data_IF_595143080699
#
_entry.id   IF_595143080699
#
_cell.length_a   1.000
_cell.length_b   1.000
_cell.length_c   1.000
_cell.angle_alpha   90.00
_cell.angle_beta   90.00
_cell.angle_gamma   90.00
#
_symmetry.space_group_name_H-M   'P 1'
#
loop_
_entity.id
_entity.type
_entity.pdbx_description
1 polymer ?
#
# COMPACT_ATOMS: atom_id res chain seq x y z
N UNK A 1 -43.64 15.06 31.19
CA UNK A 1 -43.60 13.71 31.07
C UNK A 1 -44.94 12.63 30.47
N UNK A 2 -44.19 11.43 30.11
CA UNK A 2 -44.92 10.57 29.49
C UNK A 2 -44.60 9.54 28.84
N UNK A 3 -44.25 8.33 29.34
CA UNK A 3 -43.49 7.34 29.36
C UNK A 3 -44.06 6.38 28.37
N UNK A 4 -43.81 5.71 27.72
CA UNK A 4 -44.58 4.80 27.15
C UNK A 4 -43.59 3.46 27.66
N UNK A 5 -43.88 2.35 27.41
CA UNK A 5 -43.92 0.68 27.93
C UNK A 5 -42.84 -0.44 27.08
N UNK A 6 -41.68 -0.15 27.35
CA UNK A 6 -40.84 -1.03 26.68
C UNK A 6 -41.04 -2.74 26.69
N UNK A 7 -41.53 -2.79 25.58
CA UNK A 7 -41.55 -4.18 25.52
C UNK A 7 -40.67 -5.27 25.21
N UNK A 8 -40.38 -6.07 26.08
CA UNK A 8 -38.98 -6.72 26.27
C UNK A 8 -39.45 -8.10 25.68
N UNK A 9 -38.52 -8.65 24.44
CA UNK A 9 -38.74 -10.12 23.53
C UNK A 9 -37.80 -10.82 23.60
N UNK A 10 -37.25 -11.82 24.54
CA UNK A 10 -36.40 -12.50 24.23
C UNK A 10 -36.21 -13.79 23.29
N UNK A 11 -35.91 -13.61 22.37
CA UNK A 11 -35.41 -14.79 21.57
C UNK A 11 -34.61 -15.51 22.04
N UNK A 12 -34.66 -16.62 22.93
CA UNK A 12 -33.82 -17.56 23.37
C UNK A 12 -33.82 -18.64 22.35
N UNK A 13 -32.82 -18.52 21.28
CA UNK A 13 -32.22 -19.18 20.35
C UNK A 13 -31.09 -20.18 20.76
N UNK A 14 -31.01 -21.53 21.14
CA UNK A 14 -29.98 -22.23 21.84
C UNK A 14 -29.47 -23.62 20.43
N UNK A 15 -28.11 -23.26 20.35
CA UNK A 15 -27.78 -24.01 19.62
C UNK A 15 -26.50 -23.35 18.35
N UNK A 16 -25.08 -23.78 18.06
CA UNK A 16 -24.71 -25.00 18.41
C UNK A 16 -23.08 -24.85 18.66
N UNK A 17 -22.22 -25.19 19.14
CA UNK A 17 -20.91 -25.05 19.22
C UNK A 17 -19.98 -26.69 18.93
N UNK A 18 -19.90 -26.09 17.49
CA UNK A 18 -19.31 -27.52 16.66
C UNK A 18 -17.85 -27.03 17.65
N UNK A 19 -17.68 -28.12 18.54
CA UNK A 19 -16.29 -28.39 19.06
C UNK A 19 -15.54 -29.65 17.83
N UNK A 20 -14.82 -28.88 17.27
CA UNK A 20 -13.87 -29.92 16.10
C UNK A 20 -12.72 -30.36 17.24
N UNK A 21 -12.76 -31.47 17.42
CA UNK A 21 -11.99 -32.01 18.29
C UNK A 21 -10.99 -32.81 17.40
N UNK A 22 -9.84 -33.25 18.39
CA UNK A 22 -8.16 -33.51 17.41
C UNK A 22 -8.43 -35.06 16.68
N UNK A 23 -7.33 -35.16 16.00
CA UNK A 23 -6.66 -36.20 15.84
C UNK A 23 -5.66 -36.04 15.94
N UNK A 24 -4.73 -37.21 16.94
CA UNK A 24 -3.59 -36.69 17.23
C UNK A 24 -2.81 -38.85 16.99
N UNK A 25 -1.75 -38.14 17.04
CA UNK A 25 -0.11 -39.47 16.73
C UNK A 25 0.89 -39.20 16.88
N UNK A 26 2.32 -39.10 16.96
CA UNK A 26 2.34 -39.77 18.38
C UNK A 26 3.50 -38.66 19.00
N UNK A 27 3.44 -38.90 20.64
CA UNK A 27 4.70 -38.45 21.44
C UNK A 27 5.49 -38.90 21.32
N UNK A 28 6.17 -38.42 22.09
CA UNK A 28 7.56 -38.88 23.01
C UNK A 28 8.75 -39.29 23.01
N UNK A 29 10.24 -38.70 22.73
CA UNK A 29 10.34 -38.38 24.50
C UNK A 29 11.81 -37.66 24.93
N UNK A 30 11.72 -36.68 25.79
CA UNK A 30 13.22 -36.38 26.41
C UNK A 30 14.51 -37.61 26.80
N UNK A 31 15.29 -37.61 26.56
CA UNK A 31 16.28 -37.95 27.71
C UNK A 31 17.21 -37.53 27.38
N UNK A 32 18.67 -37.38 28.57
CA UNK A 32 19.90 -36.70 28.48
C UNK A 32 20.88 -37.65 29.24
N UNK A 33 22.40 -36.63 28.75
CA UNK A 33 23.74 -37.51 29.14
C UNK A 33 23.92 -38.40 28.82
N UNK A 34 25.32 -39.14 28.74
CA UNK A 34 26.65 -38.66 29.28
C UNK A 34 27.70 -39.29 28.20
N UNK A 35 29.17 -38.69 28.73
CA UNK A 35 29.40 -37.81 29.01
C UNK A 35 31.23 -37.46 27.84
N UNK A 36 31.88 -36.40 28.10
CA UNK A 36 33.54 -36.31 27.41
C UNK A 36 33.65 -37.03 26.67
N UNK A 37 35.44 -36.68 25.85
CA UNK A 37 35.72 -34.76 25.64
C UNK A 37 36.55 -34.99 24.59
N UNK A 38 37.19 -34.74 24.16
CA UNK A 38 38.91 -33.47 24.31
C UNK A 38 38.88 -31.79 24.00
N UNK A 39 39.74 -31.70 24.24
CA UNK A 39 39.79 -29.80 24.61
C UNK A 39 40.82 -29.56 23.64
N UNK A 40 40.62 -27.99 22.56
CA UNK A 40 41.35 -26.47 22.93
C UNK A 40 40.99 -25.60 22.31
N UNK A 41 40.46 -24.64 22.90
CA UNK A 41 41.77 -23.18 23.00
C UNK A 41 42.40 -23.07 22.25
N UNK A 42 42.13 -21.39 21.75
CA UNK A 42 41.77 -20.21 22.46
C UNK A 42 40.99 -19.64 21.39
N UNK A 43 39.77 -18.38 21.71
CA UNK A 43 39.62 -17.09 22.24
C UNK A 43 40.74 -16.14 22.42
N UNK A 44 40.80 -15.02 22.58
CA UNK A 44 39.82 -14.23 22.50
C UNK A 44 39.77 -12.53 22.16
N UNK A 45 39.06 -12.00 22.26
CA UNK A 45 39.25 -10.31 22.32
C UNK A 45 38.23 -9.28 21.46
N UNK A 46 36.93 -8.94 21.66
CA UNK A 46 36.81 -7.76 20.66
C UNK A 46 36.99 -6.62 21.74
N UNK A 47 37.14 -5.36 21.16
CA UNK A 47 36.80 -3.77 21.55
C UNK A 47 36.42 -2.53 20.61
N UNK A 48 35.64 -1.74 20.89
CA UNK A 48 35.32 -0.83 20.18
C UNK A 48 35.48 0.35 21.57
N UNK A 49 35.88 1.66 20.94
CA UNK A 49 36.01 2.91 21.11
C UNK A 49 36.12 3.88 20.14
N UNK A 50 35.44 5.14 19.77
CA UNK A 50 35.43 5.85 19.04
C UNK A 50 36.45 7.21 19.44
N UNK A 51 36.75 8.21 17.99
CA UNK A 51 36.68 9.60 18.35
C UNK A 51 36.70 10.00 16.99
N UNK A 52 36.62 11.09 16.79
CA UNK A 52 35.87 12.78 15.99
C UNK A 52 37.54 13.50 15.00
N UNK A 53 36.89 13.72 14.37
CA UNK A 53 37.11 15.01 13.59
C UNK A 53 38.75 15.49 13.35
N UNK A 54 39.07 15.15 11.64
CA UNK A 54 39.71 16.07 11.10
C UNK A 54 39.46 16.47 9.50
N UNK A 55 40.16 17.12 8.58
CA UNK A 55 39.83 17.72 7.25
C UNK A 55 40.88 17.62 6.64
N UNK A 56 40.76 17.57 5.34
CA UNK A 56 41.51 18.30 4.03
C UNK A 56 42.08 17.17 3.04
N UNK A 57 41.20 16.92 1.82
CA UNK A 57 41.67 17.54 0.68
C UNK A 57 41.89 15.98 -0.50
N UNK A 58 41.69 16.25 -1.70
CA UNK A 58 42.09 15.97 -2.87
C UNK A 58 42.25 14.43 -2.89
N UNK A 59 41.35 14.12 -4.28
CA UNK A 59 41.46 13.73 -5.62
C UNK A 59 41.73 12.78 -5.96
N UNK A 60 41.38 11.84 -7.31
CA UNK A 60 41.42 10.68 -7.79
C UNK A 60 40.62 10.23 -7.92
N UNK A 61 39.93 9.25 -8.76
CA UNK A 61 40.19 9.52 -10.47
C UNK A 61 38.99 9.00 -11.28
N UNK A 62 38.61 9.67 -12.58
CA UNK A 62 37.70 9.38 -13.10
C UNK A 62 37.42 7.95 -13.44
N UNK A 63 36.64 7.94 -13.04
CA UNK A 63 35.67 6.40 -13.82
C UNK A 63 34.11 6.92 -14.46
N UNK A 64 34.23 7.34 -15.44
CA UNK A 64 32.78 7.33 -16.05
C UNK A 64 32.32 5.86 -16.11
N UNK A 65 31.02 6.28 -15.29
CA UNK A 65 30.02 5.27 -15.69
C UNK A 65 28.88 5.76 -16.34
N UNK A 66 28.88 6.49 -17.52
CA UNK A 66 27.89 6.68 -18.16
C UNK A 66 26.92 5.67 -18.29
N UNK A 67 26.07 5.29 -18.06
CA UNK A 67 24.97 4.67 -18.44
C UNK A 67 24.39 5.48 -19.29
N UNK A 68 24.53 5.59 -20.36
CA UNK A 68 23.99 6.11 -21.62
C UNK A 68 22.41 4.95 -21.98
N UNK A 69 21.52 5.76 -21.49
CA UNK A 69 20.23 5.03 -21.55
C UNK A 69 20.01 5.03 -22.80
N UNK A 70 19.55 4.08 -23.81
CA UNK A 70 19.16 3.64 -24.62
C UNK A 70 17.91 4.21 -25.42
N UNK A 71 17.60 5.16 -25.83
CA UNK A 71 16.43 6.06 -26.21
C UNK A 71 15.79 5.56 -26.71
N UNK A 72 15.78 3.96 -27.21
CA UNK A 72 14.81 2.91 -27.92
C UNK A 72 13.80 2.58 -27.37
N UNK A 73 13.10 3.01 -26.66
CA UNK A 73 12.17 2.72 -25.60
C UNK A 73 10.61 3.20 -26.38
N UNK A 74 10.21 3.06 -27.44
CA UNK A 74 8.89 2.64 -28.04
C UNK A 74 8.01 2.20 -26.99
N UNK A 75 7.14 2.27 -26.59
CA UNK A 75 5.95 1.83 -25.80
C UNK A 75 6.25 1.33 -24.09
N UNK A 76 7.44 2.24 -23.44
CA UNK A 76 7.15 2.22 -22.05
C UNK A 76 6.58 3.69 -21.62
N UNK A 77 5.26 3.36 -21.69
CA UNK A 77 4.78 4.86 -20.57
C UNK A 77 5.00 5.04 -19.62
N UNK A 78 6.00 6.03 -18.82
CA UNK A 78 6.55 6.03 -17.26
C UNK A 78 5.57 6.24 -16.73
N UNK A 79 5.40 6.12 -15.19
CA UNK A 79 4.61 6.93 -14.39
C UNK A 79 4.28 8.08 -14.28
N UNK A 80 3.36 8.60 -13.95
CA UNK A 80 2.79 10.53 -13.78
C UNK A 80 3.40 11.00 -12.97
N UNK A 81 4.01 10.52 -12.24
CA UNK A 81 5.00 10.85 -10.82
C UNK A 81 3.66 10.86 -9.33
N UNK A 82 2.72 9.76 -9.57
CA UNK A 82 1.98 9.77 -8.82
C UNK A 82 2.34 8.11 -7.96
N UNK A 83 1.14 7.77 -7.35
CA UNK A 83 1.34 6.18 -6.82
C UNK A 83 0.94 5.34 -7.31
N UNK A 84 1.56 4.24 -7.77
CA UNK A 84 1.47 3.57 -8.75
C UNK A 84 0.82 2.13 -6.88
N UNK A 85 -0.10 1.09 -8.32
CA UNK A 85 -0.74 -0.04 -7.17
C UNK A 85 -1.22 -0.64 -8.94
N UNK A 86 -0.14 -1.78 -8.64
CA UNK A 86 -0.65 -2.95 -9.55
C UNK A 86 -1.59 -3.84 -9.14
N UNK A 87 -3.18 -4.33 -9.97
CA UNK A 87 -4.00 -4.86 -9.56
C UNK A 87 -4.63 -6.21 -10.40
N UNK A 88 -3.66 -7.39 -10.53
CA UNK A 88 -3.69 -8.64 -11.52
C UNK A 88 -3.25 -7.85 -12.88
N UNK A 89 -3.86 -7.75 -13.80
CA UNK A 89 -2.96 -7.64 -15.12
C UNK A 89 -3.86 -5.91 -15.28
N UNK A 90 -3.55 -5.27 -14.20
CA UNK A 90 -4.19 -3.58 -14.39
C UNK A 90 -3.50 -2.91 -13.79
N UNK A 91 -2.25 -2.00 -14.42
CA UNK A 91 -1.75 -0.46 -13.86
C UNK A 91 -2.84 0.21 -13.15
N UNK A 92 -2.76 0.83 -11.77
CA UNK A 92 -3.95 1.74 -11.46
C UNK A 92 -2.75 3.06 -10.70
N UNK A 93 -2.20 4.12 -11.24
CA UNK A 93 -2.03 5.55 -10.65
C UNK A 93 -2.79 6.22 -10.07
N UNK A 94 -2.31 6.73 -9.20
CA UNK A 94 -2.92 7.93 -8.48
C UNK A 94 -2.00 9.07 -8.34
N UNK A 95 -2.05 10.10 -9.16
CA UNK A 95 -1.61 11.49 -8.85
C UNK A 95 -2.47 12.46 -8.29
N UNK A 96 -1.94 13.24 -7.22
CA UNK A 96 -2.95 14.43 -6.96
C UNK A 96 -2.08 15.75 -6.90
N UNK A 97 -2.91 17.01 -7.38
CA UNK A 97 -2.33 18.17 -7.02
C UNK A 97 -3.16 19.08 -6.70
N UNK A 98 -2.35 19.83 -5.64
CA UNK A 98 -3.07 20.73 -4.81
C UNK A 98 -3.52 22.21 -5.11
N UNK A 99 -4.15 22.30 -5.21
CA UNK A 99 -5.00 23.84 -5.50
C UNK A 99 -5.59 24.62 -4.62
N UNK A 100 -5.61 26.03 -4.70
CA UNK A 100 -6.24 27.56 -3.69
C UNK A 100 -8.24 26.47 -3.25
N UNK A 101 -8.82 25.56 -4.23
CA UNK A 101 -10.05 25.52 -4.15
C UNK A 101 -9.73 24.13 -3.40
N UNK A 102 -8.68 22.92 -3.43
CA UNK A 102 -8.89 21.59 -3.03
C UNK A 102 -7.79 20.94 -3.32
N UNK A 103 -8.21 19.71 -3.54
CA UNK A 103 -7.17 18.68 -4.52
C UNK A 103 -7.75 17.83 -5.58
N UNK A 104 -6.61 18.21 -6.81
CA UNK A 104 -7.56 17.67 -7.84
C UNK A 104 -6.89 15.82 -7.96
N UNK A 105 -7.76 15.21 -8.30
CA UNK A 105 -7.09 13.55 -8.47
C UNK A 105 -7.28 12.51 -9.75
N UNK A 106 -6.18 13.23 -10.16
CA UNK A 106 -5.77 12.32 -11.29
C UNK A 106 -5.83 10.94 -11.69
N UNK A 107 -6.29 10.22 -11.92
CA UNK A 107 -6.42 8.42 -11.65
C UNK A 107 -6.26 7.71 -12.92
N UNK A 108 -5.00 7.45 -13.47
CA UNK A 108 -5.05 6.46 -14.60
C UNK A 108 -4.90 5.06 -14.94
N UNK A 109 -5.96 4.14 -15.45
CA UNK A 109 -6.21 3.27 -15.44
C UNK A 109 -5.40 2.50 -16.57
N UNK A 110 -4.90 1.50 -16.76
CA UNK A 110 -4.32 1.29 -17.74
C UNK A 110 -3.87 -0.59 -17.47
N UNK A 111 -3.98 -1.55 -19.05
CA UNK A 111 -4.12 -2.68 -18.92
C UNK A 111 -2.94 -3.89 -19.18
N UNK A 112 -2.29 -4.37 -19.34
CA UNK A 112 -1.38 -5.48 -19.64
C UNK A 112 -0.03 -4.85 -19.73
N UNK A 113 0.86 -5.50 -20.40
CA UNK A 113 2.19 -5.21 -20.39
C UNK A 113 2.69 -3.64 -21.04
N UNK A 114 1.55 -3.67 -22.15
CA UNK A 114 1.19 -2.35 -22.70
C UNK A 114 1.01 -1.30 -22.44
N UNK A 115 0.24 -1.13 -21.37
CA UNK A 115 -0.18 -0.21 -20.34
C UNK A 115 -1.69 0.31 -21.71
N UNK A 116 -2.58 -0.26 -21.96
CA UNK A 116 -3.32 0.06 -22.71
C UNK A 116 -4.39 0.71 -22.09
N UNK A 117 -4.89 2.16 -22.06
CA UNK A 117 -5.60 3.05 -21.46
C UNK A 117 -6.96 2.29 -21.16
N UNK A 118 -7.86 2.23 -20.00
CA UNK A 118 -9.12 1.62 -20.35
C UNK A 118 -10.18 2.74 -19.34
N UNK A 119 -11.25 2.94 -20.68
CA UNK A 119 -11.48 4.81 -20.70
C UNK A 119 -13.36 3.74 -20.44
N UNK A 120 -13.97 3.01 -20.02
CA UNK A 120 -14.54 2.50 -20.07
C UNK A 120 -15.05 1.62 -18.19
N UNK A 121 -14.25 1.83 -17.32
CA UNK A 121 -14.55 1.88 -16.14
C UNK A 121 -15.45 3.04 -15.44
N UNK A 122 -16.28 2.16 -14.59
CA UNK A 122 -17.29 3.07 -13.22
C UNK A 122 -15.87 2.98 -11.87
N UNK A 123 -15.60 4.43 -11.64
CA UNK A 123 -14.41 4.91 -11.02
C UNK A 123 -15.23 5.44 -9.96
N UNK A 124 -14.32 5.16 -8.60
CA UNK A 124 -15.01 6.08 -7.01
C UNK A 124 -13.75 5.80 -6.22
N UNK A 125 -13.70 7.44 -5.82
CA UNK A 125 -12.54 7.61 -4.65
C UNK A 125 -13.31 7.31 -3.28
N UNK A 126 -12.80 6.01 -2.18
CA UNK A 126 -13.73 6.15 -0.80
C UNK A 126 -12.55 6.75 -0.18
N UNK A 127 -12.55 8.40 0.49
CA UNK A 127 -11.76 9.41 0.52
C UNK A 127 -11.74 9.10 2.04
N UNK A 128 -10.58 8.81 3.43
CA UNK A 128 -10.68 9.21 4.48
C UNK A 128 -10.29 10.26 5.15
N UNK A 129 -10.81 11.23 5.83
CA UNK A 129 -9.76 12.85 5.85
C UNK A 129 -8.95 12.92 6.69
N UNK A 130 -8.04 13.62 7.30
CA UNK A 130 -7.32 13.53 8.06
C UNK A 130 -8.25 13.80 9.68
N UNK A 131 -9.64 13.99 9.41
CA UNK A 131 -9.79 14.31 10.56
C UNK A 131 -11.35 12.43 10.99
N UNK A 132 -10.54 11.81 10.49
CA UNK A 132 -11.74 10.10 10.14
C UNK A 132 -12.48 10.54 9.44
N UNK A 133 -13.28 11.51 8.85
CA UNK A 133 -14.70 11.55 8.01
C UNK A 133 -14.47 10.66 6.69
N UNK A 134 -15.39 10.54 5.71
CA UNK A 134 -15.37 9.59 4.90
C UNK A 134 -15.88 10.68 3.79
N UNK A 135 -15.47 10.33 2.75
CA UNK A 135 -16.19 11.08 1.51
C UNK A 135 -16.14 9.91 0.34
N UNK A 136 -16.73 9.86 -0.38
CA UNK A 136 -17.27 9.06 -1.78
C UNK A 136 -17.34 10.07 -2.95
N UNK A 137 -16.47 10.29 -3.92
CA UNK A 137 -16.67 10.50 -4.72
C UNK A 137 -16.45 9.86 -6.31
N UNK A 138 -17.27 9.57 -7.07
CA UNK A 138 -17.12 9.35 -8.51
C UNK A 138 -16.03 10.03 -9.42
N UNK A 139 -15.39 9.14 -10.08
CA UNK A 139 -14.53 10.17 -10.94
C UNK A 139 -14.92 10.13 -12.59
N UNK A 140 -14.73 11.21 -13.41
CA UNK A 140 -15.38 11.29 -14.69
C UNK A 140 -14.53 10.74 -15.60
N UNK A 141 -14.31 10.02 -16.42
CA UNK A 141 -13.20 9.89 -17.66
C UNK A 141 -13.35 11.23 -18.69
N UNK A 142 -11.55 11.58 -18.62
CA UNK A 142 -11.45 13.04 -19.59
C UNK A 142 -10.95 11.98 -20.80
N UNK A 143 -11.25 12.40 -21.36
CA UNK A 143 -11.39 11.47 -23.03
C UNK A 143 -9.55 12.09 -23.68
N UNK A 144 -9.40 13.48 -23.50
CA UNK A 144 -8.07 14.50 -23.86
C UNK A 144 -6.61 14.20 -22.75
N UNK A 145 -7.35 13.89 -21.99
CA UNK A 145 -6.19 13.43 -20.16
C UNK A 145 -5.81 11.92 -19.95
N UNK A 146 -6.68 11.16 -21.22
CA UNK A 146 -6.86 9.98 -20.99
C UNK A 146 -6.74 9.16 -19.64
N UNK A 147 -7.49 9.87 -18.82
CA UNK A 147 -7.28 9.35 -17.36
C UNK A 147 -8.89 9.80 -16.38
N UNK A 148 -9.17 9.16 -15.38
CA UNK A 148 -10.04 9.49 -14.86
C UNK A 148 -9.93 10.36 -13.90
N UNK A 149 -10.98 11.90 -13.59
CA UNK A 149 -10.57 12.97 -13.06
C UNK A 149 -12.18 13.27 -11.61
N UNK A 150 -11.33 13.88 -10.39
CA UNK A 150 -12.51 14.47 -9.41
C UNK A 150 -11.42 15.09 -8.96
N UNK A 151 -12.27 17.05 -8.69
CA UNK A 151 -11.93 17.35 -7.28
C UNK A 151 -12.24 16.82 -6.01
N UNK A 152 -11.59 17.27 -5.04
CA UNK A 152 -12.09 17.07 -3.43
C UNK A 152 -11.64 18.62 -3.34
N UNK A 153 -12.79 18.97 -2.46
CA UNK A 153 -12.45 20.81 -1.96
C UNK A 153 -12.75 20.61 -0.59
N UNK A 154 -11.66 19.67 -0.12
CA UNK A 154 -11.67 19.75 1.29
C UNK A 154 -10.14 19.59 1.50
N UNK A 155 -10.08 20.75 2.14
CA UNK A 155 -8.25 21.33 2.48
C UNK A 155 -7.82 21.02 4.03
N UNK A 156 -8.29 20.28 4.92
CA UNK A 156 -7.91 20.30 6.18
C UNK A 156 -6.45 19.48 5.95
N UNK A 157 -5.40 19.72 6.43
CA UNK A 157 -3.90 19.89 6.32
C UNK A 157 -3.87 18.45 7.41
N UNK A 158 -3.19 17.72 7.07
CA UNK A 158 -2.75 16.01 7.05
C UNK A 158 -2.86 15.01 6.10
N UNK A 159 -2.89 13.81 6.53
CA UNK A 159 -3.14 12.37 5.68
C UNK A 159 -4.36 12.28 5.48
N UNK A 160 -4.61 11.97 3.98
CA UNK A 160 -6.08 11.53 3.44
C UNK A 160 -5.42 9.77 3.26
N UNK A 161 -6.30 9.13 3.31
CA UNK A 161 -6.26 7.74 2.98
C UNK A 161 -7.16 7.33 1.52
N UNK A 162 -6.81 7.01 0.59
CA UNK A 162 -7.60 6.80 -0.48
C UNK A 162 -7.77 5.27 -0.62
N UNK A 163 -8.74 4.86 -0.92
CA UNK A 163 -9.53 3.88 -1.52
C UNK A 163 -10.20 3.79 -3.28
N UNK A 164 -9.09 3.76 -4.03
CA UNK A 164 -10.29 3.21 -5.37
C UNK A 164 -10.73 2.37 -5.81
N UNK A 165 -12.20 2.29 -6.12
CA UNK A 165 -12.83 0.87 -6.38
C UNK A 165 -12.60 1.07 -8.02
N UNK A 166 -12.51 0.18 -8.65
CA UNK A 166 -12.47 0.64 -10.94
C UNK A 166 -13.35 -0.43 -10.70
N UNK A 167 -14.88 -0.57 -11.94
CA UNK A 167 -15.13 -1.66 -12.22
C UNK A 167 -15.32 -1.60 -13.64
N UNK A 168 -14.52 -2.12 -14.18
CA UNK A 168 -14.11 -2.70 -15.79
C UNK A 168 -15.01 -3.70 -16.23
N UNK A 169 -15.81 -3.75 -16.86
CA UNK A 169 -17.44 -4.71 -17.23
C UNK A 169 -17.20 -5.79 -16.34
N UNK A 170 -17.59 -5.15 -14.93
CA UNK A 170 -17.63 -6.39 -13.71
C UNK A 170 -16.72 -7.01 -13.15
N UNK A 171 -15.46 -6.76 -13.57
CA UNK A 171 -14.40 -6.85 -12.98
C UNK A 171 -13.75 -5.63 -11.59
N UNK A 172 -13.87 -6.12 -10.64
CA UNK A 172 -13.56 -5.24 -9.45
C UNK A 172 -12.20 -4.85 -9.00
N UNK A 173 -11.32 -4.02 -9.73
CA UNK A 173 -10.53 -4.20 -9.05
C UNK A 173 -10.03 -2.37 -7.73
N UNK A 174 -9.10 -2.66 -7.18
CA UNK A 174 -9.28 -1.75 -5.92
C UNK A 174 -7.66 -1.29 -5.61
N UNK A 175 -7.22 0.16 -5.68
CA UNK A 175 -6.28 0.44 -5.39
C UNK A 175 -6.26 0.96 -4.29
N UNK A 176 -4.99 1.27 -3.10
CA UNK A 176 -4.84 1.72 -2.13
C UNK A 176 -3.69 2.81 -1.95
N UNK A 177 -4.28 4.23 -1.68
CA UNK A 177 -2.93 5.36 -1.65
C UNK A 177 -3.33 6.38 -0.71
N UNK A 178 -2.47 7.11 -0.72
CA UNK A 178 -2.63 8.31 0.62
C UNK A 178 -1.96 9.61 0.24
N UNK A 179 -2.28 10.55 0.62
CA UNK A 179 -1.52 11.90 0.02
C UNK A 179 -1.92 12.67 1.30
N UNK A 180 -0.63 13.62 1.39
CA UNK A 180 -0.68 14.49 2.07
C UNK A 180 -1.18 16.08 1.83
N UNK A 181 -2.25 17.15 2.71
CA UNK A 181 -2.37 18.53 1.88
C UNK A 181 -2.09 19.25 3.33
#
# INVERSE_FOLDING_TARGET
MKSLKLGLVAFTSIGLLFLGACNGGSQENNSNSNTKATTNTAANTSKAEANKSSDSSKQHDEKDHSHKHDESQEGKEHSHGGQVVESGQYHLELVTEKEDKGTHLDFYLKKGEKHEVVSNAQVTAAIQLPDGKQKSIPLAYNADGKLYEAELSEQATGQYQVKITANVGGEKLNGRFNFNQ
#
